data_IF_730073740378
#
_entry.id   IF_730073740378
#
_cell.length_a   1.000
_cell.length_b   1.000
_cell.length_c   1.000
_cell.angle_alpha   90.00
_cell.angle_beta   90.00
_cell.angle_gamma   90.00
#
_symmetry.space_group_name_H-M   'P 1'
#
loop_
_entity.id
_entity.type
_entity.pdbx_description
1 polymer ?
#
# COMPACT_ATOMS: atom_id res chain seq x y z
N UNK A 1 8.09 13.73 4.75
CA UNK A 1 7.17 13.02 5.49
C UNK A 1 7.86 11.80 6.05
N UNK A 2 7.79 11.24 7.19
CA UNK A 2 8.52 9.97 8.13
C UNK A 2 7.46 8.66 7.18
N UNK A 3 8.33 7.95 7.35
CA UNK A 3 7.80 6.61 6.75
C UNK A 3 6.45 5.73 7.01
N UNK A 4 5.86 6.23 8.32
CA UNK A 4 4.68 6.13 8.71
C UNK A 4 3.81 7.04 8.73
N UNK A 5 3.97 8.28 8.35
CA UNK A 5 3.06 9.16 7.93
C UNK A 5 2.87 8.66 6.37
N UNK A 6 3.47 8.71 5.47
CA UNK A 6 3.24 7.95 4.43
C UNK A 6 2.39 6.51 4.03
N UNK A 7 2.96 5.70 5.24
CA UNK A 7 1.75 4.58 5.31
C UNK A 7 0.62 4.73 5.65
N UNK A 8 0.27 5.99 6.82
CA UNK A 8 -1.21 5.97 6.89
C UNK A 8 -2.04 6.78 5.90
N UNK A 9 -1.17 7.09 5.16
CA UNK A 9 -2.11 8.12 3.75
C UNK A 9 -2.27 6.84 3.01
N UNK A 10 -1.33 6.01 2.96
CA UNK A 10 -1.63 4.78 2.04
C UNK A 10 -3.27 4.35 2.29
N UNK A 11 -2.91 4.01 3.79
CA UNK A 11 -4.11 3.36 4.64
C UNK A 11 -5.36 4.03 3.99
N UNK A 12 -5.33 4.82 4.63
CA UNK A 12 -6.63 5.96 4.38
C UNK A 12 -7.33 6.06 2.79
N UNK A 13 -6.22 5.99 1.70
CA UNK A 13 -6.32 6.21 0.18
C UNK A 13 -6.82 4.64 -0.01
N UNK A 14 -6.48 3.56 0.39
CA UNK A 14 -6.45 2.00 0.10
C UNK A 14 -8.03 2.13 0.69
N UNK A 15 -8.55 2.13 1.44
CA UNK A 15 -9.98 2.13 2.55
C UNK A 15 -10.95 2.95 1.73
N UNK A 16 -10.61 4.19 1.22
CA UNK A 16 -11.13 5.28 0.15
C UNK A 16 -11.36 4.76 -0.84
N UNK A 17 -10.70 3.64 -1.33
CA UNK A 17 -11.02 2.75 -2.88
C UNK A 17 -10.00 4.34 -3.87
N UNK A 18 -9.47 5.05 -3.41
CA UNK A 18 -8.76 6.15 -4.18
C UNK A 18 -7.36 5.91 -4.84
N UNK A 19 -7.73 5.42 -6.15
CA UNK A 19 -6.63 4.52 -6.72
C UNK A 19 -5.41 5.86 -7.33
N UNK A 20 -6.21 7.22 -7.59
CA UNK A 20 -5.08 8.21 -7.89
C UNK A 20 -4.37 8.51 -6.85
N UNK A 21 -4.94 8.90 -5.78
CA UNK A 21 -3.92 9.33 -4.62
C UNK A 21 -3.65 8.50 -3.96
N UNK A 22 -3.65 7.00 -4.07
CA UNK A 22 -2.85 5.86 -3.45
C UNK A 22 -1.79 5.75 -4.63
N UNK A 23 -1.54 6.07 -5.72
CA UNK A 23 -0.35 5.89 -6.80
C UNK A 23 0.00 7.35 -6.72
N UNK A 24 -0.20 8.00 -6.15
CA UNK A 24 0.38 9.49 -6.00
C UNK A 24 1.60 9.53 -4.72
N UNK A 25 1.74 8.38 -3.66
CA UNK A 25 2.42 7.83 -2.90
C UNK A 25 3.63 7.64 -3.49
N UNK A 26 3.41 6.88 -4.26
CA UNK A 26 4.60 5.94 -5.29
C UNK A 26 5.39 6.17 -5.99
N UNK A 27 6.80 6.31 -5.64
CA UNK A 27 8.09 6.97 -6.97
C UNK A 27 7.64 6.47 -8.10
N UNK A 28 8.09 7.24 -9.18
CA UNK A 28 8.12 6.99 -11.13
C UNK A 28 8.20 5.28 -11.20
N UNK A 29 9.62 4.99 -10.32
CA UNK A 29 10.20 3.97 -10.44
C UNK A 29 9.95 2.50 -9.18
N UNK A 30 8.72 3.03 -9.01
CA UNK A 30 8.82 2.05 -7.54
C UNK A 30 8.05 0.78 -7.87
N UNK A 31 8.41 -0.03 -7.29
CA UNK A 31 7.99 -1.77 -7.18
C UNK A 31 7.33 -2.01 -6.30
N UNK A 32 5.96 -2.29 -6.70
CA UNK A 32 4.98 -2.99 -5.61
C UNK A 32 4.80 -4.51 -6.03
N UNK A 33 5.58 -5.40 -4.51
CA UNK A 33 5.11 -6.80 -4.72
C UNK A 33 4.42 -7.49 -3.74
N UNK A 34 3.85 -8.21 -4.55
CA UNK A 34 2.91 -8.94 -3.47
C UNK A 34 2.96 -10.50 -3.77
N UNK A 35 3.75 -11.06 -2.54
CA UNK A 35 4.76 -12.07 -2.66
C UNK A 35 4.26 -13.19 -4.02
N UNK A 36 2.97 -13.82 -4.03
CA UNK A 36 2.42 -14.39 -4.71
C UNK A 36 2.21 -14.29 -5.95
N UNK A 37 2.57 -12.85 -6.54
CA UNK A 37 2.30 -12.47 -7.40
C UNK A 37 3.61 -12.18 -8.49
N UNK A 38 3.59 -11.65 -9.90
CA UNK A 38 4.60 -10.88 -9.81
C UNK A 38 4.90 -9.54 -9.62
N UNK A 39 6.26 -8.69 -9.55
CA UNK A 39 6.28 -7.52 -9.31
C UNK A 39 5.60 -6.36 -9.97
N UNK A 40 4.57 -5.67 -9.86
CA UNK A 40 4.21 -4.69 -10.80
C UNK A 40 5.35 -3.10 -10.63
N UNK A 41 5.81 -2.99 -11.47
CA UNK A 41 6.83 -2.04 -11.63
C UNK A 41 6.48 -0.83 -12.11
N UNK A 42 6.86 0.63 -11.80
CA UNK A 42 6.28 1.77 -12.27
C UNK A 42 4.86 2.39 -11.79
N UNK A 43 5.21 3.67 -11.16
CA UNK A 43 3.60 4.44 -10.47
C UNK A 43 2.54 4.31 -11.65
N UNK A 44 2.61 4.38 -13.15
CA UNK A 44 1.37 4.23 -13.64
C UNK A 44 1.08 2.98 -13.75
N UNK A 45 2.09 1.86 -13.84
CA UNK A 45 1.23 -0.34 -13.73
C UNK A 45 1.06 -0.30 -12.50
N UNK A 46 1.55 0.44 -11.63
CA UNK A 46 0.71 0.55 -10.17
C UNK A 46 -0.56 0.94 -9.75
N UNK A 47 -0.99 2.16 -10.32
CA UNK A 47 -1.92 2.82 -10.04
C UNK A 47 -3.21 1.64 -11.00
N UNK A 48 -2.59 1.44 -12.42
CA UNK A 48 -3.75 0.58 -12.96
C UNK A 48 -4.18 -0.64 -12.24
N UNK A 49 -2.70 -1.56 -11.45
CA UNK A 49 -3.08 -2.23 -10.62
C UNK A 49 -4.61 -1.90 -9.61
N UNK A 50 -4.37 -0.69 -9.12
CA UNK A 50 -5.43 -0.34 -7.78
C UNK A 50 -6.47 0.09 -8.79
N UNK A 51 -7.02 0.57 -9.82
CA UNK A 51 -8.15 1.11 -10.24
C UNK A 51 -8.68 -0.67 -10.78
N UNK A 52 -8.45 -1.55 -11.10
CA UNK A 52 -8.39 -2.58 -11.63
C UNK A 52 -9.10 -3.37 -10.07
N UNK A 53 -8.40 -3.68 -8.54
CA UNK A 53 -8.44 -4.37 -7.82
C UNK A 53 -9.64 -3.19 -7.19
N UNK A 54 -10.20 -2.33 -6.85
CA UNK A 54 -10.94 -1.51 -6.24
C UNK A 54 -12.00 -1.48 -7.38
N UNK A 55 -12.40 -1.63 -8.06
CA UNK A 55 -13.20 -2.22 -9.26
C UNK A 55 -14.15 -3.90 -8.80
N UNK A 56 -13.04 -4.44 -8.55
CA UNK A 56 -13.55 -5.80 -8.58
C UNK A 56 -13.82 -6.46 -6.89
N UNK A 57 -13.24 -5.59 -6.20
CA UNK A 57 -13.53 -5.72 -4.53
C UNK A 57 -13.01 -4.78 -3.68
N UNK A 58 -14.02 -4.57 -2.57
CA UNK A 58 -13.97 -4.04 -1.67
C UNK A 58 -13.22 -4.73 -0.73
N UNK A 59 -12.38 -3.68 -0.86
CA UNK A 59 -11.22 -3.97 -0.03
C UNK A 59 -10.73 -2.92 1.40
N UNK A 60 -10.78 -3.31 2.05
CA UNK A 60 -10.43 -2.72 4.13
C UNK A 60 -8.95 -3.45 4.49
N UNK A 61 -8.65 -2.50 4.91
CA UNK A 61 -7.42 -2.32 5.64
C UNK A 61 -6.87 -2.06 6.80
N UNK A 62 -7.32 -2.83 8.45
CA UNK A 62 -7.28 -2.70 9.39
C UNK A 62 -5.71 -2.55 9.94
N UNK A 63 -5.46 -1.34 10.10
CA UNK A 63 -4.18 -0.80 11.43
C UNK A 63 -4.27 -2.17 12.09
N UNK A 64 -3.44 -3.02 12.57
CA UNK A 64 -2.87 -3.41 14.09
C UNK A 64 -1.76 -2.82 14.74
N UNK A 65 -0.55 -2.78 13.31
CA UNK A 65 0.52 -2.63 14.45
C UNK A 65 0.93 -1.76 13.35
N UNK A 66 2.16 -0.56 13.52
CA UNK A 66 3.08 -0.12 12.33
C UNK A 66 4.32 0.34 13.02
N UNK A 67 5.73 -0.29 11.91
CA UNK A 67 6.82 -0.01 12.87
C UNK A 67 7.79 0.74 11.80
N UNK A 68 8.41 1.39 12.72
CA UNK A 68 9.43 2.13 11.63
C UNK A 68 10.52 1.66 12.01
N UNK A 69 11.87 1.81 10.68
CA UNK A 69 13.30 1.20 10.84
C UNK A 69 14.13 2.25 9.68
N UNK A 70 14.38 3.02 9.66
CA UNK A 70 14.93 4.16 9.19
C UNK A 70 14.24 4.78 8.07
N UNK A 71 14.16 4.24 6.67
CA UNK A 71 13.63 4.71 5.92
C UNK A 71 12.13 3.61 5.39
N UNK A 72 12.20 2.55 6.22
CA UNK A 72 11.15 1.59 6.48
C UNK A 72 9.86 1.94 7.22
N UNK A 73 8.57 1.48 7.01
CA UNK A 73 7.54 1.20 7.61
C UNK A 73 6.79 0.11 7.15
N UNK A 74 6.75 -0.78 8.65
CA UNK A 74 6.15 -1.90 8.49
C UNK A 74 4.76 -2.14 9.19
N UNK A 75 3.35 -2.73 8.37
CA UNK A 75 2.75 -2.91 8.86
C UNK A 75 2.19 -4.36 9.21
N UNK A 76 1.23 -4.22 10.23
CA UNK A 76 1.08 -5.60 10.87
C UNK A 76 -1.03 -4.95 10.62
N UNK A 77 -1.69 -5.89 9.98
CA UNK A 77 -2.81 -5.44 9.25
C UNK A 77 -4.02 -7.09 9.57
N UNK A 78 -5.25 -6.64 9.29
CA UNK A 78 -6.12 -7.53 9.22
C UNK A 78 -7.19 -6.81 8.40
N UNK A 79 -8.21 -7.99 7.39
CA UNK A 79 -9.37 -7.56 6.90
C UNK A 79 -10.87 -7.61 7.91
N UNK A 80 -11.94 -7.05 7.37
CA UNK A 80 -12.95 -7.67 8.36
C UNK A 80 -12.98 -9.19 8.69
N UNK A 81 -12.68 -9.84 7.69
CA UNK A 81 -12.69 -11.35 7.74
C UNK A 81 -11.79 -11.99 8.31
N UNK A 82 -11.31 -10.87 8.88
CA UNK A 82 -9.94 -11.67 9.88
C UNK A 82 -8.44 -12.45 9.06
N UNK A 83 -8.53 -12.14 8.16
CA UNK A 83 -7.31 -12.57 7.25
C UNK A 83 -6.10 -11.65 7.53
N UNK A 84 -5.05 -11.84 8.00
CA UNK A 84 -4.30 -10.72 8.45
C UNK A 84 -2.94 -11.06 7.29
N UNK A 85 -2.02 -9.85 7.46
CA UNK A 85 -1.14 -9.83 6.65
C UNK A 85 0.26 -8.85 7.45
N UNK A 86 1.09 -8.65 6.50
CA UNK A 86 2.16 -7.47 6.80
C UNK A 86 2.91 -6.97 5.43
N UNK A 87 3.06 -6.00 5.83
CA UNK A 87 3.91 -5.20 4.56
C UNK A 87 5.26 -4.32 5.04
N UNK A 88 6.02 -4.47 3.64
CA UNK A 88 7.15 -3.85 3.68
C UNK A 88 7.10 -2.59 3.07
N UNK A 89 6.99 -1.11 3.53
CA UNK A 89 7.34 0.19 2.73
C UNK A 89 8.62 0.84 2.78
N UNK A 90 9.44 1.09 1.79
CA UNK A 90 10.35 1.47 1.59
C UNK A 90 10.19 3.12 1.37
N UNK A 91 10.37 4.13 1.78
CA UNK A 91 10.64 5.47 1.56
C UNK A 91 11.68 5.96 0.93
N UNK A 92 11.63 6.58 -0.66
CA UNK A 92 13.08 6.90 -1.52
C UNK A 92 12.73 8.03 -1.14
N UNK A 93 13.65 8.78 -0.90
CA UNK A 93 14.41 10.08 -0.93
C UNK A 93 14.46 11.30 -2.71
#
# INVERSE_FOLDING_TARGET
>A
MKPKEVLEKWIDCFNKADAYHIAELYATDAVNHQVANEPIIGKESIYKMFVNEFATAKMVCIEENIFEDGEWAIIEWKDPLGLRGCGFFLRKR
#
